data_IF_681873196560
#
_entry.id   IF_681873196560
#
_cell.length_a   1.000
_cell.length_b   1.000
_cell.length_c   1.000
_cell.angle_alpha   90.00
_cell.angle_beta   90.00
_cell.angle_gamma   90.00
#
_symmetry.space_group_name_H-M   'P 1'
#
loop_
_entity.id
_entity.type
_entity.pdbx_description
1 polymer ?
#
# COMPACT_ATOMS: atom_id res chain seq x y z
N UNK A 1 17.70 60.06 -16.97
CA UNK A 1 16.55 59.40 -16.34
C UNK A 1 16.51 58.22 -16.90
N UNK A 2 16.28 57.16 -16.41
CA UNK A 2 16.09 56.22 -16.76
C UNK A 2 15.55 55.18 -15.75
N UNK A 3 14.10 55.05 -15.66
CA UNK A 3 13.16 54.55 -14.62
C UNK A 3 12.80 53.18 -14.41
N UNK A 4 13.54 52.59 -13.74
CA UNK A 4 13.44 51.02 -13.93
C UNK A 4 11.87 50.59 -13.24
N UNK A 5 10.92 49.94 -13.58
CA UNK A 5 9.64 49.60 -13.07
C UNK A 5 9.67 48.46 -12.85
N UNK A 6 10.14 48.30 -11.20
CA UNK A 6 10.19 46.73 -10.58
C UNK A 6 8.36 46.29 -10.61
N UNK A 7 8.31 45.41 -11.20
CA UNK A 7 6.81 44.62 -11.23
C UNK A 7 7.02 43.63 -10.14
N UNK A 8 6.15 43.57 -9.09
CA UNK A 8 6.43 42.65 -7.95
C UNK A 8 5.48 41.83 -8.56
N UNK A 9 5.57 40.68 -8.39
CA UNK A 9 4.76 39.48 -8.80
C UNK A 9 4.61 39.08 -7.11
N UNK A 10 3.10 39.26 -6.82
CA UNK A 10 2.23 38.97 -5.96
C UNK A 10 2.05 37.48 -6.15
N UNK A 11 2.60 36.27 -5.64
CA UNK A 11 2.32 35.05 -5.45
C UNK A 11 1.30 34.73 -4.38
N UNK A 12 0.25 34.79 -5.03
CA UNK A 12 -1.26 34.22 -4.53
C UNK A 12 -1.01 32.63 -3.70
N UNK A 13 -0.65 32.34 -2.73
CA UNK A 13 -0.98 30.88 -2.25
C UNK A 13 -2.17 31.02 -1.94
N UNK A 14 -2.12 29.74 -3.16
CA UNK A 14 -3.50 29.46 -3.12
C UNK A 14 -3.92 28.76 -1.96
N UNK A 15 -5.04 28.65 -0.74
CA UNK A 15 -5.05 27.53 0.01
C UNK A 15 -5.03 26.42 -0.50
N UNK A 16 -4.46 25.40 -0.09
CA UNK A 16 -4.66 24.24 -0.38
C UNK A 16 -5.77 23.66 0.54
N UNK A 17 -7.15 23.57 -0.79
CA UNK A 17 -7.96 22.81 -0.14
C UNK A 17 -7.51 21.39 0.31
N UNK A 18 -7.75 21.26 1.65
CA UNK A 18 -7.64 20.06 1.75
C UNK A 18 -8.31 18.63 1.42
N UNK A 19 -7.89 17.43 0.93
CA UNK A 19 -8.73 16.71 -0.33
C UNK A 19 -9.81 16.26 0.40
N UNK A 20 -10.91 16.86 0.36
CA UNK A 20 -11.84 16.58 1.26
C UNK A 20 -13.05 15.90 -0.50
N UNK A 21 -11.89 14.80 -1.22
CA UNK A 21 -12.56 14.58 -2.12
C UNK A 21 -12.65 12.75 -1.84
N UNK A 22 -13.58 12.36 -2.34
CA UNK A 22 -13.96 10.92 -2.19
C UNK A 22 -13.58 10.48 -3.54
N UNK A 23 -12.76 9.15 -3.58
CA UNK A 23 -12.51 8.83 -4.76
C UNK A 23 -12.75 6.84 -4.84
N UNK A 24 -13.20 6.54 -6.16
CA UNK A 24 -13.48 5.20 -6.46
C UNK A 24 -12.24 4.09 -6.70
N UNK A 25 -10.94 5.06 -6.29
CA UNK A 25 -9.73 4.52 -6.38
C UNK A 25 -9.40 3.56 -5.25
N UNK A 26 -9.83 4.29 -4.31
CA UNK A 26 -9.06 3.93 -2.78
C UNK A 26 -9.79 2.20 -2.59
N UNK A 27 -8.90 1.43 -2.04
CA UNK A 27 -8.92 -0.08 -1.55
C UNK A 27 -8.22 0.08 -0.13
N UNK A 28 -8.75 -0.93 0.93
CA UNK A 28 -8.35 -1.02 1.63
C UNK A 28 -7.38 -2.74 1.76
N UNK A 29 -5.97 -2.12 1.96
CA UNK A 29 -4.99 -3.03 2.59
C UNK A 29 -5.33 -3.60 3.69
N UNK A 30 -5.87 -4.69 3.95
CA UNK A 30 -6.58 -5.27 5.30
C UNK A 30 -5.22 -5.85 5.89
N UNK A 31 -5.10 -5.88 7.37
CA UNK A 31 -4.00 -5.92 8.32
C UNK A 31 -5.05 -6.85 9.27
N UNK A 32 -5.00 -8.44 9.24
CA UNK A 32 -5.33 -8.63 10.82
C UNK A 32 -4.89 -8.43 11.94
N UNK A 33 -5.19 -8.66 12.78
CA UNK A 33 -5.49 -8.35 14.43
C UNK A 33 -5.95 -8.98 14.75
N UNK A 34 -5.50 -8.78 16.89
CA UNK A 34 -6.31 -8.90 17.91
C UNK A 34 -7.90 -8.21 17.80
N UNK A 35 -7.81 -7.01 17.05
CA UNK A 35 -9.33 -6.41 17.27
C UNK A 35 -9.92 -6.10 15.94
N UNK A 36 -9.47 -6.68 14.94
CA UNK A 36 -10.18 -6.60 13.90
C UNK A 36 -11.73 -7.25 13.62
N UNK A 37 -12.26 -8.16 15.12
CA UNK A 37 -13.76 -7.96 14.97
C UNK A 37 -14.31 -6.99 15.59
N UNK A 38 -13.65 -5.86 16.37
CA UNK A 38 -14.33 -4.43 16.62
C UNK A 38 -13.98 -3.36 15.32
N UNK A 39 -12.97 -3.84 14.63
CA UNK A 39 -12.50 -2.78 13.76
C UNK A 39 -13.00 -2.64 12.51
N UNK A 40 -13.47 -4.06 11.95
CA UNK A 40 -13.67 -4.42 10.66
C UNK A 40 -15.29 -3.58 10.11
N UNK A 41 -16.02 -3.43 10.85
CA UNK A 41 -16.99 -2.25 11.00
C UNK A 41 -16.79 -0.75 10.08
N UNK A 42 -15.96 -0.65 10.68
CA UNK A 42 -15.25 0.47 10.59
C UNK A 42 -15.02 1.05 8.64
N UNK A 43 -14.54 -0.33 7.89
CA UNK A 43 -13.66 0.04 6.84
C UNK A 43 -15.15 -0.15 5.73
N UNK A 44 -15.75 -0.48 5.70
CA UNK A 44 -17.35 -0.52 4.74
C UNK A 44 -18.90 0.15 5.53
N UNK A 45 -18.60 0.70 6.29
CA UNK A 45 -19.70 1.70 7.24
C UNK A 45 -19.85 2.55 6.16
N UNK A 46 -21.43 3.26 6.50
CA UNK A 46 -21.97 4.00 5.64
C UNK A 46 -21.08 5.33 5.20
N UNK A 47 -20.36 5.84 6.17
CA UNK A 47 -19.27 6.77 5.15
C UNK A 47 -18.29 6.29 4.74
N UNK A 48 -17.74 5.14 4.30
CA UNK A 48 -16.59 4.67 3.34
C UNK A 48 -16.38 4.96 2.32
N UNK A 49 -15.68 5.47 1.55
CA UNK A 49 -15.55 5.27 -0.07
C UNK A 49 -14.53 4.48 -0.46
N UNK A 50 -14.48 3.19 0.15
CA UNK A 50 -13.33 1.87 -0.42
C UNK A 50 -14.03 1.38 -0.93
N UNK A 51 -13.83 0.68 -2.04
CA UNK A 51 -14.24 0.22 -3.25
C UNK A 51 -13.39 -1.44 -3.46
N UNK A 52 -12.64 -1.57 -3.04
CA UNK A 52 -12.07 -3.58 -3.55
C UNK A 52 -11.25 -3.39 -1.68
N UNK A 53 -10.72 -4.82 -1.67
CA UNK A 53 -9.59 -4.56 -0.46
C UNK A 53 -8.57 -6.41 -0.74
N UNK A 54 -7.77 -6.39 -0.18
CA UNK A 54 -7.21 -7.26 -0.03
C UNK A 54 -6.65 -7.48 1.02
N UNK A 55 -6.33 -8.83 1.29
CA UNK A 55 -5.87 -9.28 2.86
C UNK A 55 -4.36 -10.13 2.97
N UNK A 56 -3.62 -10.06 2.07
CA UNK A 56 -2.28 -10.83 1.82
C UNK A 56 -2.58 -12.38 1.40
N UNK A 57 -3.87 -12.77 1.40
CA UNK A 57 -4.31 -14.10 0.94
C UNK A 57 -4.76 -14.66 0.09
N UNK A 58 -5.63 -15.65 -0.56
CA UNK A 58 -6.51 -15.83 -1.74
C UNK A 58 -8.12 -16.48 -0.88
N UNK A 59 -7.78 -16.24 0.34
CA UNK A 59 -9.59 -16.22 0.86
C UNK A 59 -9.79 -14.96 1.36
N UNK A 60 -11.57 -14.67 1.09
CA UNK A 60 -11.98 -13.41 1.62
C UNK A 60 -11.84 -13.23 3.25
N UNK A 61 -11.98 -11.90 3.67
CA UNK A 61 -12.27 -11.87 5.14
C UNK A 61 -13.15 -12.27 5.99
N UNK A 62 -13.50 -12.61 6.66
CA UNK A 62 -14.66 -12.93 7.23
C UNK A 62 -15.06 -12.13 7.74
N UNK A 63 -16.70 -11.27 7.56
CA UNK A 63 -17.25 -10.06 8.19
C UNK A 63 -16.67 -8.99 6.95
N UNK A 64 -15.70 -8.87 5.91
CA UNK A 64 -15.89 -8.31 4.66
C UNK A 64 -16.25 -8.52 3.91
N UNK A 65 -16.22 -10.22 4.27
CA UNK A 65 -16.88 -10.95 2.68
C UNK A 65 -18.37 -10.75 2.19
N UNK A 66 -19.18 -9.91 3.12
CA UNK A 66 -20.29 -9.68 2.50
C UNK A 66 -20.49 -8.32 2.20
N UNK A 67 -19.33 -7.47 2.36
CA UNK A 67 -19.77 -6.05 2.15
C UNK A 67 -20.17 -5.26 0.61
N UNK A 68 -19.43 -4.73 0.59
CA UNK A 68 -19.40 -3.81 -0.69
C UNK A 68 -18.31 -3.55 -1.39
N UNK A 69 -16.99 -4.17 -0.61
CA UNK A 69 -15.68 -3.92 -1.13
C UNK A 69 -15.36 -5.26 -1.89
N UNK A 70 -15.02 -5.03 -2.82
CA UNK A 70 -14.50 -6.18 -4.30
C UNK A 70 -12.95 -7.13 -3.45
N UNK A 71 -13.15 -7.77 -2.97
CA UNK A 71 -11.95 -8.87 -2.75
C UNK A 71 -10.99 -9.07 -3.88
N UNK A 72 -9.81 -8.56 -3.40
CA UNK A 72 -8.39 -9.28 -4.87
C UNK A 72 -8.08 -10.34 -4.30
N UNK A 73 -8.17 -11.14 -4.81
CA UNK A 73 -7.02 -12.48 -4.25
C UNK A 73 -5.51 -12.36 -4.35
N UNK A 74 -4.75 -12.84 -3.49
CA UNK A 74 -3.38 -12.78 -3.94
C UNK A 74 -2.45 -13.71 -3.61
N UNK A 75 -1.55 -14.10 -4.13
CA UNK A 75 -0.81 -15.34 -4.19
C UNK A 75 0.39 -14.47 -3.51
N UNK A 76 0.73 -14.43 -2.48
CA UNK A 76 1.74 -13.77 -1.59
C UNK A 76 3.01 -14.30 -1.62
N UNK A 77 3.46 -15.49 -2.04
CA UNK A 77 4.91 -16.13 -1.89
C UNK A 77 5.05 -17.53 -2.39
N UNK A 78 6.21 -17.92 -2.52
CA UNK A 78 5.94 -19.24 -3.22
C UNK A 78 4.99 -20.50 -2.27
N UNK A 79 4.77 -21.15 -3.41
CA UNK A 79 3.76 -22.65 -2.70
C UNK A 79 5.11 -23.29 -2.09
N UNK A 80 4.09 -24.46 -1.25
CA UNK A 80 5.09 -25.18 -0.70
C UNK A 80 5.42 -25.83 -1.59
N UNK A 81 5.35 -26.35 -2.56
CA UNK A 81 5.72 -27.45 -3.88
C UNK A 81 5.41 -26.39 -5.33
N UNK A 82 6.20 -27.25 -5.93
CA UNK A 82 6.57 -26.72 -7.58
C UNK A 82 5.31 -27.26 -8.59
N UNK A 83 4.44 -28.19 -7.57
CA UNK A 83 3.17 -28.81 -8.32
C UNK A 83 2.12 -28.16 -7.20
N UNK A 84 2.29 -27.77 -6.50
CA UNK A 84 1.26 -26.58 -6.07
C UNK A 84 0.05 -25.88 -7.16
N UNK A 85 -1.05 -25.90 -6.94
CA UNK A 85 -2.20 -25.48 -7.82
C UNK A 85 -3.42 -24.42 -6.69
N UNK A 86 -2.80 -24.67 -5.10
CA UNK A 86 -3.69 -24.07 -4.18
C UNK A 86 -4.66 -22.73 -4.60
N UNK A 87 -3.84 -21.62 -5.38
CA UNK A 87 -3.89 -20.44 -5.04
C UNK A 87 -5.53 -20.24 -6.28
N UNK A 88 -4.56 -21.03 -7.11
CA UNK A 88 -5.75 -21.28 -8.84
C UNK A 88 -7.15 -21.74 -8.74
N UNK A 89 -6.97 -22.96 -7.92
CA UNK A 89 -8.11 -23.89 -6.85
C UNK A 89 -9.38 -23.17 -6.81
N UNK A 90 -8.55 -22.35 -5.57
CA UNK A 90 -9.02 -21.19 -4.86
C UNK A 90 -10.11 -20.22 -5.23
N UNK A 91 -9.33 -19.35 -6.24
CA UNK A 91 -9.81 -18.50 -6.92
C UNK A 91 -11.05 -18.80 -8.22
N UNK A 92 -10.73 -19.94 -8.75
CA UNK A 92 -11.39 -20.77 -9.45
C UNK A 92 -12.96 -21.18 -8.52
N UNK A 93 -13.03 -21.69 -7.53
CA UNK A 93 -14.04 -21.86 -6.63
C UNK A 93 -14.40 -20.61 -6.15
N UNK A 94 -13.80 -19.82 -5.61
CA UNK A 94 -14.46 -18.32 -5.51
C UNK A 94 -15.66 -17.82 -6.74
N UNK A 95 -14.88 -17.80 -7.87
CA UNK A 95 -15.56 -17.95 -9.32
C UNK A 95 -17.06 -18.68 -9.10
N UNK A 96 -17.06 -19.81 -8.97
CA UNK A 96 -18.20 -21.32 -9.58
C UNK A 96 -19.12 -20.79 -7.97
N UNK A 97 -18.74 -20.30 -6.82
CA UNK A 97 -19.88 -19.82 -5.74
C UNK A 97 -20.21 -18.63 -6.08
N UNK A 98 -20.06 -17.57 -7.50
CA UNK A 98 -20.66 -16.33 -7.55
C UNK A 98 -20.08 -15.23 -6.72
N UNK A 99 -18.72 -15.77 -6.29
CA UNK A 99 -17.96 -14.28 -5.99
C UNK A 99 -17.19 -13.64 -6.91
N UNK A 100 -17.33 -12.28 -7.50
CA UNK A 100 -16.90 -11.48 -8.69
C UNK A 100 -15.58 -11.17 -8.28
N UNK A 101 -14.33 -11.72 -9.16
CA UNK A 101 -13.24 -11.75 -9.09
C UNK A 101 -13.02 -11.16 -10.76
N UNK A 102 -12.55 -10.15 -10.18
CA UNK A 102 -11.93 -9.72 -11.71
C UNK A 102 -10.27 -9.30 -11.94
N UNK A 103 -10.08 -8.59 -10.85
CA UNK A 103 -8.64 -9.10 -10.30
C UNK A 103 -7.59 -9.69 -9.24
N UNK A 104 -6.56 -10.42 -9.77
CA UNK A 104 -5.73 -10.89 -8.63
C UNK A 104 -4.66 -10.17 -8.48
N UNK A 105 -3.86 -10.36 -7.34
CA UNK A 105 -2.84 -9.69 -7.26
C UNK A 105 -1.41 -10.76 -7.52
N UNK A 106 -0.10 -10.66 -7.53
CA UNK A 106 0.77 -11.56 -7.70
C UNK A 106 1.89 -11.36 -5.76
N UNK A 107 2.92 -11.91 -6.18
CA UNK A 107 3.86 -11.73 -4.87
C UNK A 107 4.01 -10.76 -4.40
N UNK A 108 4.06 -10.72 -3.27
CA UNK A 108 4.01 -9.59 -2.17
C UNK A 108 5.93 -9.44 -2.40
N UNK A 109 6.52 -8.86 -2.44
CA UNK A 109 7.97 -8.36 -2.42
C UNK A 109 8.72 -9.45 -2.12
N UNK A 110 8.75 -10.29 -3.54
CA UNK A 110 9.43 -11.28 -3.06
C UNK A 110 10.62 -10.78 -3.39
N UNK A 111 11.25 -9.69 -4.35
CA UNK A 111 12.51 -9.26 -3.54
C UNK A 111 12.93 -8.85 -1.95
N UNK A 112 12.00 -9.10 -0.97
CA UNK A 112 12.09 -8.67 -0.14
C UNK A 112 12.37 -10.18 1.11
N UNK A 113 13.22 -9.95 1.73
CA UNK A 113 13.30 -11.47 2.66
C UNK A 113 13.53 -10.78 4.40
N UNK A 114 13.10 -9.78 4.49
CA UNK A 114 12.12 -9.32 5.97
C UNK A 114 11.36 -8.40 5.95
N UNK A 115 10.72 -8.31 7.25
CA UNK A 115 9.69 -7.06 7.11
C UNK A 115 8.48 -7.36 6.28
N UNK A 116 8.14 -8.87 6.06
CA UNK A 116 6.71 -8.69 5.14
C UNK A 116 6.94 -9.32 4.19
N UNK A 117 8.21 -9.22 3.35
CA UNK A 117 8.36 -9.44 2.23
C UNK A 117 8.37 -11.66 1.90
N UNK A 118 7.46 -11.99 0.82
CA UNK A 118 7.96 -12.99 0.35
C UNK A 118 8.94 -13.96 0.31
N UNK A 119 9.94 -13.42 0.05
CA UNK A 119 11.61 -14.07 -0.49
C UNK A 119 11.56 -15.17 -1.33
N UNK A 120 10.85 -14.56 -2.42
CA UNK A 120 10.97 -15.38 -3.56
C UNK A 120 12.34 -15.47 -5.22
N UNK A 121 12.96 -15.76 -5.18
CA UNK A 121 13.64 -15.83 -6.63
C UNK A 121 13.02 -15.29 -7.78
N UNK A 122 13.38 -14.82 -8.82
CA UNK A 122 12.78 -15.09 -10.13
C UNK A 122 12.40 -15.74 -10.85
N UNK A 123 13.28 -16.80 -10.97
CA UNK A 123 12.78 -17.94 -11.82
C UNK A 123 11.87 -18.90 -11.20
N UNK A 124 12.09 -18.98 -9.74
CA UNK A 124 11.05 -19.82 -8.72
C UNK A 124 9.15 -18.88 -9.12
N UNK A 125 9.74 -17.58 -8.94
CA UNK A 125 8.16 -17.15 -9.39
C UNK A 125 7.55 -16.65 -10.90
N UNK A 126 8.30 -16.91 -11.97
CA UNK A 126 7.80 -17.50 -12.87
C UNK A 126 7.30 -18.61 -13.11
N UNK A 127 8.00 -19.36 -12.84
CA UNK A 127 7.68 -20.87 -13.02
C UNK A 127 6.08 -20.75 -12.27
N UNK A 128 6.12 -20.60 -10.73
CA UNK A 128 4.84 -20.57 -10.25
C UNK A 128 3.74 -19.52 -10.72
N UNK A 129 3.85 -18.49 -11.39
CA UNK A 129 2.87 -17.19 -11.99
C UNK A 129 2.54 -18.35 -13.63
N UNK A 130 3.23 -18.55 -14.45
CA UNK A 130 2.81 -19.62 -15.08
C UNK A 130 1.90 -20.82 -15.38
N UNK A 131 2.27 -21.63 -13.75
CA UNK A 131 1.55 -22.65 -13.26
C UNK A 131 -0.16 -22.07 -12.98
N UNK A 132 -0.06 -21.00 -12.00
CA UNK A 132 -1.04 -20.95 -10.55
C UNK A 132 -2.03 -19.18 -10.95
N UNK A 133 -1.35 -18.18 -11.43
CA UNK A 133 -1.77 -16.94 -12.27
C UNK A 133 -1.98 -17.02 -13.32
N UNK A 134 -1.55 -17.39 -14.52
CA UNK A 134 -1.01 -17.29 -15.76
C UNK A 134 -2.65 -17.91 -16.11
N UNK A 135 -3.02 -19.00 -16.29
CA UNK A 135 -4.54 -19.71 -16.41
C UNK A 135 -5.42 -18.89 -15.87
N UNK A 136 -5.78 -18.35 -15.27
CA UNK A 136 -7.00 -17.25 -14.35
C UNK A 136 -7.17 -16.57 -15.63
N UNK A 137 -6.31 -15.79 -16.53
CA UNK A 137 -6.25 -14.57 -17.36
C UNK A 137 -7.16 -15.45 -18.46
N UNK A 138 -6.84 -16.73 -19.23
CA UNK A 138 -6.91 -17.61 -20.11
C UNK A 138 -8.33 -18.05 -20.24
N UNK A 139 -8.59 -18.53 -19.10
CA UNK A 139 -9.77 -19.41 -18.30
C UNK A 139 -10.94 -18.32 -17.59
N UNK A 140 -10.16 -17.34 -17.32
CA UNK A 140 -11.45 -16.48 -16.53
C UNK A 140 -11.92 -15.06 -16.55
N UNK A 141 -10.89 -14.58 -18.06
CA UNK A 141 -10.74 -13.00 -17.70
C UNK A 141 -10.36 -12.24 -16.97
N UNK A 142 -9.65 -13.14 -15.66
CA UNK A 142 -9.37 -12.19 -14.84
C UNK A 142 -7.85 -11.63 -15.67
N UNK A 143 -7.73 -10.20 -14.57
CA UNK A 143 -6.85 -9.14 -14.83
C UNK A 143 -6.12 -9.61 -13.99
N UNK A 144 -4.50 -9.85 -14.15
CA UNK A 144 -3.31 -10.19 -14.09
C UNK A 144 -2.26 -8.58 -13.00
N UNK A 145 -2.08 -8.11 -11.73
CA UNK A 145 -0.99 -7.86 -11.49
C UNK A 145 -0.13 -8.92 -11.46
N UNK A 146 1.00 -7.60 -11.77
CA UNK A 146 2.47 -8.24 -11.56
C UNK A 146 2.85 -8.18 -10.26
N UNK A 147 3.87 -9.12 -9.80
CA UNK A 147 4.72 -9.11 -8.70
C UNK A 147 5.11 -7.37 -7.58
N UNK A 148 4.40 -7.55 -6.85
CA UNK A 148 4.73 -6.24 -6.01
C UNK A 148 5.92 -6.01 -5.25
N UNK A 149 6.94 -5.47 -6.24
CA UNK A 149 7.99 -5.21 -5.44
C UNK A 149 8.81 -4.25 -4.52
N UNK A 150 9.19 -4.51 -3.87
CA UNK A 150 10.09 -3.08 -2.33
C UNK A 150 10.25 -1.63 -3.47
N UNK A 151 9.93 -1.09 -3.05
CA UNK A 151 10.38 0.68 -3.72
C UNK A 151 11.67 0.90 -3.97
N UNK A 152 12.88 -0.14 -4.03
CA UNK A 152 13.81 -0.04 -4.02
C UNK A 152 14.29 -0.22 -5.19
N UNK A 153 15.56 0.46 -5.72
CA UNK A 153 16.88 -0.27 -6.82
C UNK A 153 16.49 -1.63 -7.16
N UNK A 154 16.69 -2.20 -6.11
CA UNK A 154 16.78 -4.13 -6.25
C UNK A 154 15.20 -4.62 -6.68
N UNK A 155 14.14 -4.01 -6.27
CA UNK A 155 12.93 -4.58 -6.73
C UNK A 155 12.71 -4.05 -8.09
N UNK A 156 13.07 -3.45 -8.66
CA UNK A 156 13.33 -3.06 -10.19
C UNK A 156 14.31 -3.95 -11.17
N UNK A 157 14.92 -4.13 -10.13
CA UNK A 157 16.17 -5.58 -10.70
C UNK A 157 15.67 -6.85 -10.85
N UNK A 158 14.89 -7.16 -9.56
CA UNK A 158 13.75 -8.66 -9.77
C UNK A 158 12.72 -8.42 -10.34
N UNK A 159 11.75 -7.18 -10.43
CA UNK A 159 10.96 -7.35 -11.79
C UNK A 159 11.48 -7.66 -12.92
N UNK A 160 12.42 -6.96 -13.40
CA UNK A 160 13.14 -6.84 -14.89
C UNK A 160 13.60 -8.59 -14.80
N UNK A 161 14.09 -9.34 -14.03
CA UNK A 161 14.20 -10.59 -14.00
C UNK A 161 12.93 -11.36 -13.71
N UNK A 162 12.41 -11.37 -13.42
CA UNK A 162 11.36 -11.94 -13.00
C UNK A 162 10.23 -11.94 -14.73
N UNK A 163 10.31 -11.09 -15.55
CA UNK A 163 9.78 -10.73 -16.94
C UNK A 163 10.74 -11.73 -18.08
N UNK A 164 12.32 -11.65 -17.20
CA UNK A 164 13.06 -12.22 -18.26
C UNK A 164 12.59 -13.64 -18.31
N UNK A 165 12.56 -14.35 -16.95
CA UNK A 165 12.43 -15.65 -16.64
C UNK A 165 10.86 -16.04 -17.49
N UNK A 166 10.24 -15.29 -17.44
CA UNK A 166 9.22 -15.94 -18.12
C UNK A 166 9.21 -16.29 -19.20
N UNK A 167 9.84 -15.51 -20.08
CA UNK A 167 10.31 -15.35 -21.46
C UNK A 167 8.83 -15.56 -22.46
N UNK A 168 8.49 -14.39 -22.04
CA UNK A 168 6.85 -14.32 -23.10
C UNK A 168 5.52 -14.87 -22.53
N UNK A 169 5.28 -16.04 -21.13
CA UNK A 169 4.95 -16.36 -20.77
C UNK A 169 4.15 -15.84 -19.43
N UNK A 170 4.24 -14.72 -19.58
CA UNK A 170 3.41 -14.36 -18.45
C UNK A 170 2.99 -13.22 -18.97
N UNK A 171 2.06 -12.55 -18.67
CA UNK A 171 0.92 -11.55 -19.30
C UNK A 171 0.62 -10.46 -18.08
N UNK A 172 0.92 -10.04 -17.44
CA UNK A 172 0.20 -9.00 -16.27
C UNK A 172 -0.41 -7.92 -16.96
N UNK A 173 -1.54 -7.05 -16.61
CA UNK A 173 -2.33 -6.37 -16.55
C UNK A 173 -2.16 -4.92 -16.25
N UNK A 174 -1.48 -4.94 -15.01
CA UNK A 174 -1.21 -3.72 -14.38
C UNK A 174 0.10 -3.96 -13.36
N UNK A 175 0.50 -3.09 -13.37
CA UNK A 175 2.03 -3.15 -11.61
C UNK A 175 1.37 -2.46 -10.65
N UNK A 176 1.52 -3.11 -9.31
CA UNK A 176 1.32 -2.75 -8.52
C UNK A 176 3.17 -2.30 -7.43
N UNK A 177 2.93 -1.43 -7.29
CA UNK A 177 3.46 -0.25 -6.30
C UNK A 177 3.42 -0.24 -5.10
N UNK A 178 4.64 -0.38 -4.27
CA UNK A 178 5.06 -0.67 -2.84
C UNK A 178 5.96 0.73 -2.69
N UNK A 179 5.70 1.67 -1.75
CA UNK A 179 6.31 3.09 -1.04
C UNK A 179 6.01 3.14 -0.12
N UNK A 180 7.54 2.84 0.58
CA UNK A 180 7.81 3.64 2.86
C UNK A 180 9.01 4.37 2.78
N UNK A 181 8.32 5.87 2.63
CA UNK A 181 9.35 7.39 2.35
C UNK A 181 8.48 8.42 2.34
N UNK A 182 9.19 9.28 1.41
CA UNK A 182 8.79 10.75 1.39
C UNK A 182 7.95 10.83 -0.07
N UNK A 183 7.50 12.16 -0.38
CA UNK A 183 6.55 12.38 -1.26
C UNK A 183 7.30 12.57 -2.78
N UNK A 184 8.39 13.04 -2.52
CA UNK A 184 9.35 13.16 -3.89
C UNK A 184 9.77 11.73 -4.59
N UNK A 185 10.16 11.00 -3.29
CA UNK A 185 10.62 9.67 -3.62
C UNK A 185 9.38 8.70 -4.39
N UNK A 186 8.22 8.95 -3.88
CA UNK A 186 6.54 8.27 -4.21
C UNK A 186 6.60 8.77 -5.43
N UNK A 187 6.97 9.99 -6.06
CA UNK A 187 6.44 10.44 -7.50
C UNK A 187 7.78 10.33 -8.14
N UNK A 188 8.87 9.84 -7.80
CA UNK A 188 10.15 9.29 -8.67
C UNK A 188 9.95 7.95 -8.93
N UNK A 189 9.73 7.17 -8.00
CA UNK A 189 9.34 6.03 -8.43
C UNK A 189 7.83 5.33 -9.48
N UNK A 190 7.12 5.98 -8.82
CA UNK A 190 5.70 5.95 -10.14
C UNK A 190 6.23 6.54 -10.92
N UNK A 191 6.86 7.57 -11.27
CA UNK A 191 7.48 8.00 -12.46
C UNK A 191 8.36 6.88 -13.14
N UNK A 192 9.22 6.25 -12.82
CA UNK A 192 10.02 5.61 -12.86
C UNK A 192 9.45 4.24 -13.41
N UNK A 193 8.52 3.62 -12.89
CA UNK A 193 7.66 2.52 -13.22
C UNK A 193 6.48 2.84 -14.27
N UNK A 194 5.86 3.98 -14.62
CA UNK A 194 5.09 4.57 -15.77
C UNK A 194 5.86 4.63 -17.03
N UNK A 195 7.49 4.97 -17.03
CA UNK A 195 8.40 5.23 -18.02
C UNK A 195 8.80 3.97 -18.29
N UNK A 196 8.95 2.98 -17.56
CA UNK A 196 9.51 1.55 -17.65
C UNK A 196 7.88 0.74 -18.45
N UNK A 197 6.90 1.04 -18.13
CA UNK A 197 5.53 0.14 -18.77
C UNK A 197 4.25 0.97 -18.54
N UNK A 198 4.96 1.83 -19.88
CA UNK A 198 4.51 2.37 -20.21
C UNK A 198 2.75 2.38 -20.53
N UNK A 199 2.24 1.11 -21.11
CA UNK A 199 1.44 0.67 -21.49
C UNK A 199 0.30 0.12 -20.86
N UNK A 200 1.10 0.09 -19.38
CA UNK A 200 0.15 -0.50 -18.05
C UNK A 200 -0.51 0.34 -17.15
N UNK A 201 -1.83 -0.05 -16.35
CA UNK A 201 -2.14 0.80 -15.62
C UNK A 201 -1.60 0.14 -14.09
N UNK A 202 -1.52 1.19 -13.11
CA UNK A 202 -0.72 1.14 -11.69
C UNK A 202 -1.88 1.24 -10.50
N UNK A 203 -1.09 0.37 -9.75
CA UNK A 203 -2.10 0.19 -8.22
C UNK A 203 -1.15 0.46 -7.48
N UNK A 204 -1.35 1.38 -6.60
CA UNK A 204 -0.39 1.75 -5.47
C UNK A 204 -1.11 0.90 -3.97
N UNK A 205 -0.32 -0.58 -4.18
CA UNK A 205 -1.33 -1.27 -3.56
C UNK A 205 -0.36 -1.10 -1.93
N UNK A 206 0.22 -0.43 -1.50
CA UNK A 206 0.53 -0.75 -0.10
C UNK A 206 2.03 0.90 -0.43
N UNK A 207 1.86 2.12 0.32
CA UNK A 207 2.46 3.19 0.73
C UNK A 207 2.05 4.29 2.00
N UNK A 208 2.62 4.68 2.04
CA UNK A 208 2.75 5.39 3.86
C UNK A 208 4.45 5.98 4.01
N UNK A 209 3.97 7.44 4.69
CA UNK A 209 5.53 7.87 5.05
C UNK A 209 5.74 6.89 6.73
N UNK A 210 7.01 6.27 6.74
CA UNK A 210 7.50 5.23 7.60
C UNK A 210 7.86 6.47 8.57
N UNK A 211 7.83 5.99 9.92
CA UNK A 211 8.10 7.23 11.17
C UNK A 211 8.28 8.57 10.85
N UNK A 212 7.42 8.78 9.99
CA UNK A 212 7.04 10.25 10.12
C UNK A 212 6.76 11.27 11.18
N UNK A 213 6.55 12.52 11.47
CA UNK A 213 5.65 13.43 12.40
C UNK A 213 4.37 13.20 12.08
N UNK A 214 3.47 13.73 13.23
CA UNK A 214 2.27 13.49 12.79
C UNK A 214 1.76 14.44 11.49
N UNK A 215 2.48 15.58 11.73
CA UNK A 215 2.26 16.27 10.92
C UNK A 215 2.33 16.04 9.18
N UNK A 216 3.87 15.67 9.10
CA UNK A 216 4.45 14.74 7.81
C UNK A 216 3.48 13.75 7.36
N UNK A 217 2.98 13.07 8.62
CA UNK A 217 2.34 11.86 7.61
C UNK A 217 1.06 12.45 7.34
N UNK A 218 0.61 13.06 7.96
CA UNK A 218 -1.17 14.08 7.68
C UNK A 218 -0.77 14.74 5.91
N UNK A 219 0.52 15.19 5.79
CA UNK A 219 0.53 16.18 4.77
C UNK A 219 1.35 15.01 3.43
N UNK A 220 2.23 14.31 4.05
CA UNK A 220 2.42 13.30 2.83
C UNK A 220 0.84 12.06 2.47
N UNK A 221 0.11 12.15 3.24
CA UNK A 221 -1.25 11.76 2.66
C UNK A 221 -1.87 12.55 1.62
N UNK A 222 -2.41 13.77 1.92
CA UNK A 222 -2.93 14.88 1.21
C UNK A 222 -2.05 14.86 -0.01
N UNK A 223 -1.08 15.00 0.14
CA UNK A 223 -0.17 15.16 -1.08
C UNK A 223 -0.61 14.20 -1.90
N UNK A 224 -0.23 12.56 -1.44
CA UNK A 224 -0.46 11.38 -2.34
C UNK A 224 -1.80 10.95 -2.92
N UNK A 225 -2.57 11.46 -2.21
CA UNK A 225 -4.16 11.10 -2.34
C UNK A 225 -4.25 12.16 -3.50
N UNK A 226 -4.03 13.01 -3.77
CA UNK A 226 -4.71 14.18 -4.63
C UNK A 226 -4.22 14.03 -5.81
N UNK A 227 -2.71 13.44 -5.75
CA UNK A 227 -1.97 13.27 -6.81
C UNK A 227 -2.49 11.68 -7.87
N UNK A 228 -2.77 10.77 -6.84
CA UNK A 228 -2.87 9.72 -7.57
C UNK A 228 -4.50 9.97 -7.96
N UNK A 229 -5.32 10.58 -7.46
CA UNK A 229 -6.45 11.16 -8.14
C UNK A 229 -6.61 11.67 -9.37
N UNK A 230 -5.62 12.38 -9.70
CA UNK A 230 -5.30 13.11 -10.54
C UNK A 230 -4.63 12.16 -11.91
N UNK A 231 -3.72 11.23 -11.80
CA UNK A 231 -3.05 10.47 -12.56
C UNK A 231 -4.09 9.28 -13.29
N UNK A 232 -4.47 9.63 -14.47
CA UNK A 232 -4.68 8.31 -15.63
C UNK A 232 -4.60 7.11 -15.59
N UNK A 233 -3.88 6.56 -15.08
CA UNK A 233 -2.70 5.38 -15.06
C UNK A 233 -2.75 4.59 -13.56
N UNK A 234 -2.91 5.71 -12.90
CA UNK A 234 -3.08 5.01 -11.49
C UNK A 234 -4.50 5.31 -11.27
N UNK A 235 -5.13 3.79 -10.90
CA UNK A 235 -6.54 3.08 -10.67
C UNK A 235 -6.76 2.86 -9.55
N UNK A 236 -5.82 2.28 -8.65
CA UNK A 236 -6.61 1.58 -7.58
C UNK A 236 -5.42 2.09 -6.49
N UNK A 237 -5.80 2.68 -5.35
CA UNK A 237 -4.08 2.57 -4.44
C UNK A 237 -5.40 2.46 -2.77
N UNK A 238 -3.83 2.10 -1.80
CA UNK A 238 -4.48 1.46 -0.86
C UNK A 238 -2.97 1.67 0.31
N UNK A 239 -3.47 2.54 1.28
CA UNK A 239 -2.85 3.52 2.33
C UNK A 239 -2.69 2.63 3.26
N UNK A 240 -1.34 1.69 3.65
CA UNK A 240 -0.56 1.06 4.34
C UNK A 240 -0.60 1.56 5.78
N UNK A 241 -1.82 1.98 6.76
CA UNK A 241 -3.00 2.31 7.97
C UNK A 241 -3.35 1.78 8.26
N UNK A 242 -4.06 0.58 8.02
CA UNK A 242 -5.79 -0.07 8.16
C UNK A 242 -5.56 -1.03 9.18
N UNK A 243 -4.81 -0.60 10.82
CA UNK A 243 -4.58 -0.95 11.83
C UNK A 243 -4.79 0.17 13.04
N UNK A 244 -4.40 -0.13 13.83
CA UNK A 244 -4.09 0.36 15.31
C UNK A 244 -2.85 1.08 15.40
N UNK A 245 -2.53 2.13 16.38
CA UNK A 245 -1.14 3.02 15.89
C UNK A 245 -0.44 2.29 17.01
N UNK A 246 -0.70 1.55 17.64
CA UNK A 246 0.32 0.81 19.21
C UNK A 246 0.61 -0.53 18.21
N UNK A 247 0.08 -0.83 17.38
CA UNK A 247 0.97 -2.11 16.69
C UNK A 247 1.60 -2.06 15.17
N UNK A 248 1.16 -0.46 14.87
CA UNK A 248 2.14 -0.03 13.38
C UNK A 248 3.77 -0.60 13.27
N UNK A 249 3.96 -0.97 12.56
CA UNK A 249 5.34 -1.49 12.29
C UNK A 249 6.08 -0.11 11.25
N UNK A 250 5.20 0.83 11.16
CA UNK A 250 5.31 1.95 9.85
C UNK A 250 5.09 3.15 11.03
N UNK A 251 5.07 3.08 12.37
CA UNK A 251 5.56 4.02 13.16
C UNK A 251 3.57 4.42 13.40
N UNK A 252 3.37 5.17 14.71
CA UNK A 252 2.23 4.96 15.25
C UNK A 252 1.25 6.49 14.15
N UNK A 253 2.11 7.01 13.40
CA UNK A 253 1.35 8.50 12.62
C UNK A 253 0.52 8.28 11.42
N UNK A 254 1.63 6.81 10.90
CA UNK A 254 0.66 6.12 9.61
C UNK A 254 -0.75 5.64 9.65
N UNK A 255 -0.87 5.19 11.17
CA UNK A 255 -2.35 4.81 11.31
C UNK A 255 -3.24 5.35 10.92
N UNK A 256 -4.28 4.57 10.13
CA UNK A 256 -5.98 5.07 10.12
C UNK A 256 -6.17 4.90 11.61
N UNK A 257 -6.10 4.03 12.68
CA UNK A 257 -7.04 4.22 13.68
C UNK A 257 -6.16 4.39 15.04
N UNK A 258 -6.45 5.32 15.59
CA UNK A 258 -5.44 5.63 16.94
C UNK A 258 -5.46 4.11 17.43
N UNK A 259 -4.54 3.93 19.26
CA UNK A 259 -4.65 2.99 19.97
C UNK A 259 -5.83 2.40 20.28
N UNK A 260 -6.83 3.09 20.47
CA UNK A 260 -8.19 2.96 21.08
C UNK A 260 -8.99 2.39 20.22
N UNK A 261 -8.69 2.13 18.55
CA UNK A 261 -9.81 2.36 17.79
C UNK A 261 -10.76 3.31 17.08
N UNK A 262 -9.99 3.98 17.56
CA UNK A 262 -10.94 5.29 16.85
C UNK A 262 -9.79 6.16 15.91
N UNK A 263 -10.78 6.34 14.68
CA UNK A 263 -10.65 7.01 13.38
C UNK A 263 -9.43 8.16 13.91
N UNK A 264 -7.90 8.07 13.24
CA UNK A 264 -7.38 9.39 12.87
C UNK A 264 -7.55 10.42 12.02
N UNK A 265 -6.97 11.40 12.05
CA UNK A 265 -7.46 12.45 10.78
C UNK A 265 -7.21 11.58 9.32
N UNK A 266 -6.11 10.94 9.67
CA UNK A 266 -5.56 10.24 7.77
C UNK A 266 -6.74 9.00 7.75
N UNK A 267 -7.37 8.20 9.03
CA UNK A 267 -8.06 7.24 8.49
C UNK A 267 -9.44 8.07 8.36
N UNK A 268 -9.80 9.04 9.03
CA UNK A 268 -11.08 9.64 8.75
C UNK A 268 -11.06 10.28 7.12
N UNK A 269 -9.95 10.80 6.48
CA UNK A 269 -9.85 11.66 5.51
C UNK A 269 -10.06 10.49 3.80
N UNK A 270 -9.40 8.93 4.64
CA UNK A 270 -9.33 8.17 3.92
C UNK A 270 -10.47 7.41 3.28
N UNK A 271 -11.65 7.61 4.19
CA UNK A 271 -12.70 6.83 3.86
C UNK A 271 -13.79 8.24 3.48
N UNK A 272 -13.15 9.42 3.38
CA UNK A 272 -13.68 10.08 2.90
C UNK A 272 -14.43 11.08 3.72
N UNK A 273 -14.66 10.90 5.27
CA UNK A 273 -14.96 11.57 6.22
C UNK A 273 -14.04 12.86 6.84
N UNK A 274 -14.87 13.89 7.51
CA UNK A 274 -14.02 15.12 8.10
C UNK A 274 -12.96 14.78 9.00
N UNK A 275 -12.08 15.30 9.17
CA UNK A 275 -11.32 15.09 10.39
C UNK A 275 -11.77 14.65 11.85
N UNK A 276 -11.29 14.03 12.32
CA UNK A 276 -12.17 13.58 14.36
C UNK A 276 -11.10 14.17 14.81
N UNK A 277 -9.75 14.81 15.00
CA UNK A 277 -8.99 15.47 16.03
C UNK A 277 -8.07 14.62 16.58
N UNK A 278 -8.54 13.01 16.33
CA UNK A 278 -8.07 12.20 17.00
C UNK A 278 -6.10 11.87 17.21
N UNK A 279 -5.37 11.99 18.05
CA UNK A 279 -4.00 11.54 18.24
C UNK A 279 -3.89 10.47 18.42
N UNK A 280 -2.35 9.63 17.54
CA UNK A 280 -2.25 8.00 17.54
C UNK A 280 -1.45 8.32 17.89
N UNK A 281 -1.09 7.22 19.05
CA UNK A 281 -0.06 7.22 19.82
C UNK A 281 0.77 5.79 19.79
N UNK A 282 2.15 5.43 20.04
CA UNK A 282 2.81 4.35 19.66
C UNK A 282 2.33 3.56 21.22
N UNK A 283 2.25 2.47 21.06
CA UNK A 283 2.59 0.89 22.23
C UNK A 283 3.50 1.45 23.80
N UNK A 284 3.52 1.26 24.79
CA UNK A 284 4.05 1.94 25.76
C UNK A 284 5.87 0.94 25.37
N UNK A 285 5.41 -0.03 25.51
CA UNK A 285 6.97 -0.97 24.98
C UNK A 285 8.07 -0.52 24.01
N UNK A 286 7.14 0.39 22.76
CA UNK A 286 7.74 0.85 21.42
C UNK A 286 8.53 2.12 22.16
N UNK A 287 7.57 3.08 22.93
CA UNK A 287 7.64 4.45 23.47
C UNK A 287 8.56 4.49 24.20
N UNK A 288 8.81 2.85 25.33
CA UNK A 288 10.39 2.83 26.21
C UNK A 288 11.39 2.67 25.76
N UNK A 289 11.32 1.63 24.25
CA UNK A 289 12.52 1.57 23.88
C UNK A 289 13.19 3.03 23.01
N UNK A 290 12.98 3.91 22.53
CA UNK A 290 13.20 5.42 22.35
C UNK A 290 13.59 6.08 23.53
N UNK A 291 12.50 6.24 24.76
CA UNK A 291 13.14 7.02 25.86
C UNK A 291 14.82 6.44 26.33
N UNK A 292 14.84 4.90 26.15
CA UNK A 292 16.48 4.27 26.43
C UNK A 292 17.35 4.44 25.61
N UNK A 293 16.93 4.67 24.30
CA UNK A 293 18.11 5.40 23.55
C UNK A 293 18.20 6.78 23.30
N UNK A 294 17.40 7.97 23.75
CA UNK A 294 17.70 9.04 23.96
C UNK A 294 18.95 9.45 25.30
N UNK A 295 18.33 8.77 26.28
CA UNK A 295 19.18 8.76 27.58
C UNK A 295 20.89 7.76 27.54
N UNK A 296 20.43 6.94 26.20
CA UNK A 296 22.41 6.49 25.88
C UNK A 296 22.67 7.49 25.08
N UNK A 297 22.16 8.25 24.41
CA UNK A 297 22.69 9.42 23.14
C UNK A 297 23.45 10.73 24.61
N UNK A 298 22.59 11.04 25.02
CA UNK A 298 23.04 11.94 26.51
C UNK A 298 24.21 11.61 27.29
N UNK A 299 24.32 10.45 27.74
CA UNK A 299 25.25 9.84 28.12
C UNK A 299 26.24 9.63 27.27
N UNK A 300 26.44 9.45 25.98
CA UNK A 300 27.76 9.20 25.30
C UNK A 300 28.53 10.84 25.11
N UNK A 301 27.70 11.76 25.29
CA UNK A 301 28.04 12.85 25.34
C UNK A 301 28.84 14.17 26.29
N UNK A 302 28.33 13.09 27.60
CA UNK A 302 29.18 13.64 28.96
C UNK A 302 30.54 13.31 28.98
N UNK A 303 31.08 12.36 27.82
CA UNK A 303 32.33 11.22 28.15
C UNK A 303 33.04 11.60 26.94
N UNK A 304 32.88 12.57 26.24
CA UNK A 304 33.83 13.31 25.24
C UNK A 304 34.54 14.96 25.67
N UNK A 305 34.14 15.03 26.65
CA UNK A 305 34.36 16.56 28.02
C UNK A 305 35.41 16.19 29.27
N UNK A 306 35.88 15.21 29.17
CA UNK A 306 36.58 14.83 30.16
C UNK A 306 37.84 14.48 29.91
#
# INVERSE_FOLDING_TARGET
>A
MRTTTTFVIAALAAPLALAQTTSSKRGLCYVNSTYSNTDDPIWDGGGSDLTWYYNYGYTPTSGIDGTKLQYIPMLWGPPPSNTDMTFYNNVKSLIASGTQIKYVLGFNEPDGCISGGSCMDAQTAAETWIREIEPLKKEHGILLGAPAVTGSPTGFTWLQNFFTACAGNCSADFIPVHWYGNFEGLASHVGQVNGTYPNMTMWITEYALAEGSLADSQTFYNQSANWFDSLSYVTHYSYFGAFRSDVSNVGPNAAMLTQKGQLTDIGAWYLGQKATGNTPKGGAAQVAKFAGWAAVVLAAMMWVMT
#
